data_IF_034280151679
#
_entry.id   IF_034280151679
#
_cell.length_a   1.000
_cell.length_b   1.000
_cell.length_c   1.000
_cell.angle_alpha   90.00
_cell.angle_beta   90.00
_cell.angle_gamma   90.00
#
_symmetry.space_group_name_H-M   'P 1'
#
loop_
_entity.id
_entity.type
_entity.pdbx_description
1 polymer ?
#
# COMPACT_ATOMS: atom_id res chain seq x y z
N UNK A 1 -22.09 -12.31 16.37
CA UNK A 1 -21.19 -10.79 16.03
C UNK A 1 -20.18 -11.25 16.18
N UNK A 2 -19.13 -12.20 16.72
CA UNK A 2 -17.66 -11.74 16.81
C UNK A 2 -17.19 -11.98 15.59
N UNK A 3 -17.53 -13.09 15.01
CA UNK A 3 -16.98 -13.33 13.71
C UNK A 3 -17.28 -12.74 12.47
N UNK A 4 -18.58 -11.64 12.26
CA UNK A 4 -18.32 -10.36 11.58
C UNK A 4 -17.61 -9.71 11.63
N UNK A 5 -17.54 -9.12 12.77
CA UNK A 5 -16.42 -8.08 13.03
C UNK A 5 -15.23 -7.99 12.52
N UNK A 6 -14.86 -9.85 12.95
CA UNK A 6 -13.05 -9.81 12.53
C UNK A 6 -13.56 -10.40 11.13
N UNK A 7 -14.37 -10.78 10.01
CA UNK A 7 -14.50 -10.79 9.02
C UNK A 7 -14.72 -9.30 7.84
N UNK A 8 -15.27 -8.11 8.69
CA UNK A 8 -15.20 -6.93 8.33
C UNK A 8 -13.94 -5.95 8.23
N UNK A 9 -13.02 -6.32 9.47
CA UNK A 9 -11.61 -6.17 9.66
C UNK A 9 -11.35 -6.41 8.61
N UNK A 10 -10.98 -7.85 8.13
CA UNK A 10 -10.01 -8.62 7.43
C UNK A 10 -10.42 -8.00 5.92
N UNK A 11 -11.60 -7.85 5.49
CA UNK A 11 -12.26 -6.66 4.40
C UNK A 11 -11.45 -5.51 4.32
N UNK A 12 -11.42 -4.55 5.33
CA UNK A 12 -11.10 -3.72 5.26
C UNK A 12 -9.14 -3.57 5.13
N UNK A 13 -9.00 -4.69 5.98
CA UNK A 13 -7.22 -4.37 5.54
C UNK A 13 -6.67 -5.05 4.38
N UNK A 14 -7.55 -6.19 3.17
CA UNK A 14 -7.17 -6.50 2.08
C UNK A 14 -7.77 -5.35 1.32
N UNK A 15 -9.09 -4.03 1.29
CA UNK A 15 -9.11 -3.33 0.80
C UNK A 15 -7.66 -2.25 0.90
N UNK A 16 -7.61 -2.13 1.91
CA UNK A 16 -6.44 -1.08 2.43
C UNK A 16 -4.83 -1.47 2.12
N UNK A 17 -4.60 -2.76 1.26
CA UNK A 17 -3.68 -3.35 0.94
C UNK A 17 -3.83 -3.07 -0.73
N UNK A 18 -5.30 -3.37 -1.58
CA UNK A 18 -5.13 -3.47 -2.76
C UNK A 18 -5.40 -1.66 -3.22
N UNK A 19 -5.73 -1.11 -2.33
CA UNK A 19 -5.53 0.46 -2.50
C UNK A 19 -4.22 1.05 -2.19
N UNK A 20 -3.05 0.52 -1.71
CA UNK A 20 -2.06 0.56 -1.02
C UNK A 20 -0.83 0.15 -2.70
N UNK A 21 -1.13 -1.24 -3.01
CA UNK A 21 -0.75 -1.87 -4.15
C UNK A 21 -1.18 -0.78 -6.00
N UNK A 22 -2.55 -0.53 -5.75
CA UNK A 22 -3.12 0.42 -6.67
C UNK A 22 -2.50 1.84 -6.56
N UNK A 23 -1.72 2.66 -5.98
CA UNK A 23 -1.09 3.99 -5.14
C UNK A 23 -0.18 3.65 -6.04
N UNK A 24 0.22 3.05 -5.02
CA UNK A 24 2.11 2.50 -5.46
C UNK A 24 2.61 1.97 -7.09
N UNK A 25 1.41 1.30 -7.84
CA UNK A 25 1.91 0.80 -8.91
C UNK A 25 1.28 1.63 -10.06
N UNK A 26 -0.16 2.35 -9.91
CA UNK A 26 -0.66 2.41 -10.81
C UNK A 26 -0.77 3.54 -10.71
N UNK A 27 -0.95 4.38 -9.76
CA UNK A 27 -1.12 6.42 -9.48
C UNK A 27 0.38 6.54 -9.99
N UNK A 28 1.34 5.97 -9.52
CA UNK A 28 2.57 6.20 -9.42
C UNK A 28 3.23 6.24 -11.11
N UNK A 29 2.57 4.49 -11.79
CA UNK A 29 2.67 4.96 -13.24
C UNK A 29 1.94 5.75 -14.06
N UNK A 30 0.79 5.67 -13.60
CA UNK A 30 -0.42 7.02 -14.50
C UNK A 30 0.07 8.55 -14.14
N UNK A 31 0.26 8.74 -12.93
CA UNK A 31 0.72 10.38 -12.63
C UNK A 31 2.43 10.43 -12.65
N UNK A 32 3.53 9.60 -13.00
CA UNK A 32 4.61 9.82 -12.96
C UNK A 32 4.75 10.36 -14.33
N UNK A 33 4.26 10.11 -15.17
CA UNK A 33 4.18 10.67 -16.82
C UNK A 33 4.07 12.12 -16.43
N UNK A 34 4.84 12.96 -17.02
CA UNK A 34 5.29 14.40 -16.91
C UNK A 34 3.35 14.72 -18.09
N UNK A 35 2.44 15.33 -17.82
CA UNK A 35 1.81 15.40 -18.83
C UNK A 35 2.31 16.26 -20.14
N UNK A 36 3.13 16.59 -20.12
CA UNK A 36 4.34 17.25 -21.20
C UNK A 36 4.73 15.87 -22.27
N UNK A 37 4.10 16.02 -23.41
CA UNK A 37 4.64 14.69 -24.45
C UNK A 37 6.22 15.10 -24.72
N UNK A 38 6.54 16.95 -24.86
CA UNK A 38 8.02 17.13 -24.82
C UNK A 38 8.69 17.26 -24.25
N UNK A 39 8.50 16.70 -22.57
CA UNK A 39 9.50 16.73 -20.97
C UNK A 39 10.37 15.64 -21.70
N UNK A 40 11.47 15.91 -21.36
CA UNK A 40 12.77 14.50 -21.53
C UNK A 40 12.55 13.41 -20.16
N UNK A 41 12.97 12.08 -20.55
CA UNK A 41 12.39 11.35 -19.39
C UNK A 41 13.37 11.76 -18.43
N UNK A 42 12.45 11.16 -16.83
CA UNK A 42 12.90 11.60 -15.66
C UNK A 42 14.30 11.28 -15.43
N UNK A 43 15.48 11.32 -14.83
CA UNK A 43 16.73 10.91 -14.76
C UNK A 43 16.80 9.11 -13.70
N UNK A 44 17.48 8.22 -14.15
CA UNK A 44 17.38 6.83 -13.81
C UNK A 44 17.28 6.76 -12.28
N UNK A 45 18.36 7.96 -11.52
CA UNK A 45 17.82 7.83 -10.68
C UNK A 45 16.55 8.33 -9.75
N UNK A 46 16.42 9.15 -10.21
CA UNK A 46 15.12 9.78 -9.74
C UNK A 46 13.65 8.74 -9.94
N UNK A 47 13.55 7.88 -10.74
CA UNK A 47 12.87 6.64 -11.26
C UNK A 47 13.25 5.72 -9.90
N UNK A 48 14.32 5.43 -9.72
CA UNK A 48 15.06 4.22 -8.90
C UNK A 48 14.88 4.77 -7.08
N UNK A 49 14.93 6.03 -6.93
CA UNK A 49 14.77 6.39 -5.59
C UNK A 49 13.10 6.84 -5.65
N UNK A 50 12.68 6.99 -6.36
CA UNK A 50 10.71 6.99 -6.36
C UNK A 50 10.18 5.40 -6.21
N UNK A 51 11.28 4.09 -7.15
CA UNK A 51 10.73 3.04 -6.66
C UNK A 51 11.05 2.37 -5.38
N UNK A 52 12.25 2.46 -4.80
CA UNK A 52 12.93 1.95 -3.52
C UNK A 52 11.88 2.97 -2.63
N UNK A 53 11.81 4.13 -2.57
CA UNK A 53 10.94 4.73 -1.59
C UNK A 53 9.44 3.86 -1.52
N UNK A 54 8.74 4.14 -2.62
CA UNK A 54 7.19 3.56 -2.94
C UNK A 54 7.30 2.26 -2.12
N UNK A 55 8.19 0.93 -2.79
CA UNK A 55 8.69 -0.40 -2.23
C UNK A 55 8.62 -0.19 -0.42
N UNK A 56 9.50 0.36 -0.16
CA UNK A 56 9.68 0.92 1.17
C UNK A 56 8.12 0.85 2.05
N UNK A 57 7.18 2.37 1.40
CA UNK A 57 6.30 2.47 2.27
C UNK A 57 5.62 1.64 2.57
N UNK A 58 5.40 0.33 1.14
CA UNK A 58 4.07 -0.51 0.47
C UNK A 58 4.63 -1.62 1.84
N UNK A 59 5.92 -2.02 2.17
CA UNK A 59 6.10 -2.36 3.66
C UNK A 59 5.95 -2.39 4.47
N UNK A 60 6.29 -1.02 5.31
CA UNK A 60 5.93 -0.77 6.08
C UNK A 60 4.79 -0.41 6.54
N UNK A 61 3.49 -0.21 5.48
CA UNK A 61 1.86 -0.06 5.84
C UNK A 61 1.66 -1.87 5.66
N UNK A 62 2.29 -2.58 5.22
CA UNK A 62 1.99 -3.88 5.07
C UNK A 62 2.18 -4.50 6.75
N UNK A 63 3.21 -4.35 7.14
CA UNK A 63 3.70 -4.67 8.29
C UNK A 63 2.62 -4.20 9.74
N UNK A 64 2.40 -2.81 9.57
CA UNK A 64 1.55 -2.17 10.56
C UNK A 64 0.18 -2.84 10.44
N UNK A 65 -0.63 -3.03 9.08
CA UNK A 65 -2.07 -3.54 9.15
C UNK A 65 -1.58 -5.43 9.76
N UNK A 66 -0.57 -5.75 9.20
CA UNK A 66 -0.32 -7.34 9.60
C UNK A 66 -0.17 -7.14 11.48
N UNK A 67 0.55 -6.34 11.82
CA UNK A 67 0.22 -6.61 13.43
C UNK A 67 -0.76 -5.72 13.63
N UNK A 68 -1.47 -4.96 13.51
CA UNK A 68 -3.28 -4.91 13.40
C UNK A 68 -3.31 -5.82 13.70
N UNK A 69 -3.94 -6.36 12.84
CA UNK A 69 -4.38 -7.80 12.57
C UNK A 69 -4.52 -9.00 13.68
N UNK A 70 -2.92 -9.32 14.06
CA UNK A 70 -2.43 -10.01 14.99
C UNK A 70 -2.52 -9.65 16.55
N UNK A 71 -2.85 -8.15 16.56
CA UNK A 71 -3.08 -7.65 18.01
C UNK A 71 -4.79 -7.74 18.21
N UNK A 72 -5.41 -7.62 17.59
CA UNK A 72 -6.90 -8.00 17.12
C UNK A 72 -7.32 -9.45 17.49
N UNK A 73 -6.76 -10.24 16.45
CA UNK A 73 -7.16 -11.80 17.03
C UNK A 73 -6.37 -12.36 18.29
N UNK A 74 -5.28 -12.04 18.63
CA UNK A 74 -4.80 -12.19 19.93
C UNK A 74 -6.06 -11.85 20.99
N UNK A 75 -6.45 -10.60 20.90
CA UNK A 75 -7.04 -9.56 22.26
C UNK A 75 -8.47 -10.45 22.01
N UNK A 76 -9.17 -10.90 20.75
CA UNK A 76 -10.13 -11.44 20.84
C UNK A 76 -10.44 -13.40 21.27
N UNK A 77 -9.15 -13.62 21.01
CA UNK A 77 -8.57 -15.21 21.39
C UNK A 77 -9.07 -15.28 22.84
N UNK A 78 -8.67 -14.49 23.93
CA UNK A 78 -9.08 -14.06 25.49
C UNK A 78 -10.28 -13.81 25.46
#
# INVERSE_FOLDING_TARGET
MKNFALGLVASLLSAAYWWIVFTIVYAHALFAGDRNPAAPPPADADVMTRSVTTIVIGVLLYAVLAMLWQRMTVRWRR
#
